data_IF_076049743419
#
_entry.id   IF_076049743419
#
_cell.length_a   1.000
_cell.length_b   1.000
_cell.length_c   1.000
_cell.angle_alpha   90.00
_cell.angle_beta   90.00
_cell.angle_gamma   90.00
#
_symmetry.space_group_name_H-M   'P 1'
#
loop_
_entity.id
_entity.type
_entity.pdbx_description
1 polymer ?
#
# COMPACT_ATOMS: atom_id res chain seq x y z
N UNK A 1 -15.71 4.83 10.03
CA UNK A 1 -14.51 5.61 9.15
C UNK A 1 -15.06 5.30 8.00
N UNK A 2 -14.61 6.15 6.91
CA UNK A 2 -14.86 6.14 5.23
C UNK A 2 -13.50 6.49 4.55
N UNK A 3 -13.36 5.49 3.51
CA UNK A 3 -12.24 5.18 3.24
C UNK A 3 -12.76 5.36 1.62
N UNK A 4 -11.76 5.96 0.46
CA UNK A 4 -12.00 6.07 -0.75
C UNK A 4 -11.07 5.44 -1.26
N UNK A 5 -10.84 3.66 -2.13
CA UNK A 5 -9.81 3.44 -2.73
C UNK A 5 -9.66 4.53 -4.56
N UNK A 6 -8.82 4.93 -4.64
CA UNK A 6 -8.80 5.24 -6.30
C UNK A 6 -7.94 4.46 -6.70
N UNK A 7 -8.90 3.56 -7.50
CA UNK A 7 -8.64 2.92 -8.59
C UNK A 7 -8.54 3.84 -9.64
N UNK A 8 -7.09 3.98 -10.49
CA UNK A 8 -6.50 5.02 -11.38
C UNK A 8 -5.92 4.43 -11.87
N UNK A 9 -5.52 5.03 -13.43
CA UNK A 9 -4.68 4.93 -14.54
C UNK A 9 -3.46 6.10 -14.15
N UNK A 10 -2.76 5.85 -14.37
CA UNK A 10 -1.27 6.56 -13.70
C UNK A 10 -0.46 6.71 -15.42
N UNK A 11 -0.10 8.17 -15.80
CA UNK A 11 0.90 8.42 -17.06
C UNK A 11 2.04 8.05 -16.93
N UNK A 12 2.87 7.31 -17.49
CA UNK A 12 4.14 7.10 -17.50
C UNK A 12 5.03 8.18 -17.35
N UNK A 13 5.49 8.72 -16.52
CA UNK A 13 6.41 9.99 -16.61
C UNK A 13 5.93 11.32 -16.20
N UNK A 14 4.78 11.40 -16.19
CA UNK A 14 4.25 12.57 -16.65
C UNK A 14 3.56 12.91 -15.07
N UNK A 15 4.75 13.69 -14.05
CA UNK A 15 4.30 13.49 -12.65
C UNK A 15 3.23 14.69 -12.80
N UNK A 16 3.63 16.37 -13.40
CA UNK A 16 2.65 16.88 -13.61
C UNK A 16 1.11 16.53 -13.78
N UNK A 17 1.06 15.72 -14.77
CA UNK A 17 -0.59 15.39 -14.85
C UNK A 17 -0.96 14.39 -14.07
N UNK A 18 -0.08 13.78 -13.19
CA UNK A 18 -0.63 12.59 -12.32
C UNK A 18 -0.93 13.44 -10.91
N UNK A 19 0.05 14.03 -10.71
CA UNK A 19 -0.42 15.35 -9.72
C UNK A 19 -1.61 15.75 -9.91
N UNK A 20 -1.95 16.31 -10.83
CA UNK A 20 -3.14 16.71 -11.32
C UNK A 20 -4.42 16.53 -11.32
N UNK A 21 -4.16 14.76 -11.16
CA UNK A 21 -5.09 13.42 -11.30
C UNK A 21 -5.52 13.30 -9.96
N UNK A 22 -4.33 13.32 -9.31
CA UNK A 22 -4.32 13.57 -7.70
C UNK A 22 -5.11 14.49 -6.97
N UNK A 23 -5.24 15.27 -7.33
CA UNK A 23 -5.70 16.57 -6.62
C UNK A 23 -7.06 16.45 -7.04
N UNK A 24 -8.19 16.06 -8.31
CA UNK A 24 -8.96 15.85 -9.12
C UNK A 24 -9.98 15.11 -7.74
N UNK A 25 -9.11 13.58 -8.12
CA UNK A 25 -9.71 12.85 -6.92
C UNK A 25 -9.44 12.78 -5.08
N UNK A 26 -8.73 13.40 -4.73
CA UNK A 26 -8.69 13.66 -3.46
C UNK A 26 -9.92 14.72 -3.35
N UNK A 27 -10.48 15.90 -4.10
CA UNK A 27 -11.30 16.85 -3.64
C UNK A 27 -12.70 16.30 -3.90
N UNK A 28 -12.76 14.95 -5.04
CA UNK A 28 -14.37 14.19 -4.96
C UNK A 28 -14.41 13.18 -4.11
N UNK A 29 -13.18 12.62 -3.58
CA UNK A 29 -13.13 11.97 -2.16
C UNK A 29 -13.57 12.58 -1.17
N UNK A 30 -13.25 13.60 -0.72
CA UNK A 30 -12.76 14.97 0.53
C UNK A 30 -14.80 15.09 0.51
N UNK A 31 -15.07 15.42 -0.62
CA UNK A 31 -16.88 16.28 -1.00
C UNK A 31 -17.57 15.14 -0.67
N UNK A 32 -17.71 13.83 -1.06
CA UNK A 32 -17.97 12.64 -0.41
C UNK A 32 -17.94 12.46 1.04
N UNK A 33 -17.17 13.15 2.24
CA UNK A 33 -16.94 13.10 3.53
C UNK A 33 -16.19 11.72 3.80
N UNK A 34 -14.79 11.62 2.87
CA UNK A 34 -14.29 10.73 3.09
C UNK A 34 -13.18 10.96 4.27
N UNK A 35 -12.67 9.97 5.38
CA UNK A 35 -11.63 10.42 6.36
C UNK A 35 -10.10 9.79 5.56
N UNK A 36 -10.14 9.00 4.27
CA UNK A 36 -9.18 8.54 4.00
C UNK A 36 -8.95 8.15 2.68
N UNK A 37 -8.33 8.59 1.89
CA UNK A 37 -7.89 8.33 0.67
C UNK A 37 -6.50 7.53 -0.24
N UNK A 38 -6.73 6.45 -0.37
CA UNK A 38 -5.39 5.28 -0.41
C UNK A 38 -5.26 5.29 -2.11
N UNK A 39 -4.45 5.84 -2.50
CA UNK A 39 -3.53 5.35 -3.87
C UNK A 39 -3.12 4.11 -4.07
N UNK A 40 -2.53 4.20 -5.58
CA UNK A 40 -1.80 2.49 -5.85
C UNK A 40 -0.32 3.32 -5.71
N UNK A 41 0.42 1.91 -5.71
CA UNK A 41 1.89 2.05 -6.15
C UNK A 41 2.09 2.54 -6.90
N UNK A 42 3.15 3.42 -6.88
CA UNK A 42 3.52 4.97 -7.83
C UNK A 42 2.69 5.49 -8.44
N UNK A 43 1.61 5.87 -7.82
CA UNK A 43 0.47 6.71 -8.61
C UNK A 43 0.63 8.27 -9.05
N UNK A 44 2.02 8.41 -8.46
CA UNK A 44 2.47 9.84 -9.18
C UNK A 44 3.39 9.94 -10.50
N UNK A 45 3.77 8.57 -10.66
CA UNK A 45 4.72 8.28 -11.43
C UNK A 45 4.48 7.26 -13.06
N UNK A 46 3.37 6.55 -12.77
CA UNK A 46 3.66 4.80 -13.29
C UNK A 46 4.60 4.19 -12.89
N UNK A 47 4.70 3.44 -13.51
CA UNK A 47 5.62 2.24 -12.72
C UNK A 47 6.71 1.82 -13.57
N UNK A 48 6.82 2.10 -14.97
CA UNK A 48 7.70 1.79 -15.78
C UNK A 48 8.80 3.19 -16.03
N UNK A 49 9.19 3.17 -14.74
CA UNK A 49 10.49 4.57 -14.89
C UNK A 49 11.65 4.15 -15.25
N UNK A 50 12.01 3.29 -15.46
CA UNK A 50 13.55 2.77 -15.73
C UNK A 50 13.84 3.24 -17.01
N UNK A 51 12.69 3.67 -18.14
CA UNK A 51 12.56 3.66 -19.42
C UNK A 51 12.83 5.17 -19.48
N UNK A 52 12.50 6.38 -18.88
CA UNK A 52 12.19 7.14 -18.93
C UNK A 52 13.32 8.29 -19.12
N UNK A 53 13.45 9.34 -19.73
CA UNK A 53 14.93 9.99 -20.41
C UNK A 53 14.83 10.77 -19.57
N UNK A 54 14.29 11.55 -18.46
CA UNK A 54 14.03 12.55 -17.18
C UNK A 54 14.12 11.78 -15.88
N UNK A 55 14.42 11.84 -14.51
CA UNK A 55 14.52 11.55 -13.54
C UNK A 55 13.18 12.25 -12.92
N UNK A 56 12.28 11.66 -12.13
CA UNK A 56 10.60 12.31 -12.17
C UNK A 56 11.04 11.65 -10.25
N UNK A 57 11.72 11.13 -9.76
CA UNK A 57 12.13 11.03 -8.40
C UNK A 57 11.83 12.58 -7.45
N UNK A 58 11.13 12.31 -6.62
CA UNK A 58 10.99 13.44 -5.70
C UNK A 58 11.17 13.37 -4.34
N UNK A 59 11.40 14.32 -3.49
CA UNK A 59 11.34 14.00 -2.25
C UNK A 59 10.00 13.86 -1.07
N UNK A 60 9.95 13.28 0.02
CA UNK A 60 8.32 13.57 0.36
C UNK A 60 8.25 15.03 1.16
N UNK A 61 9.35 16.07 1.10
CA UNK A 61 8.58 16.91 1.30
C UNK A 61 8.35 18.43 0.12
N UNK A 62 8.40 17.30 -1.10
CA UNK A 62 8.25 18.54 -2.31
C UNK A 62 6.62 19.09 -2.14
N UNK A 63 6.96 20.54 -2.73
CA UNK A 63 5.76 21.19 -2.80
C UNK A 63 4.54 20.63 -3.42
N UNK A 64 4.73 19.50 -4.22
CA UNK A 64 3.41 19.15 -4.64
C UNK A 64 2.95 17.89 -4.15
N UNK A 65 3.19 17.91 -3.55
CA UNK A 65 3.20 16.36 -2.37
C UNK A 65 2.16 17.16 -1.03
N UNK A 66 3.11 18.44 -0.77
CA UNK A 66 2.17 19.33 0.24
C UNK A 66 1.05 19.93 -0.58
N UNK A 67 0.98 19.94 -1.97
CA UNK A 67 -0.08 20.68 -2.03
C UNK A 67 -0.98 19.48 -2.30
N UNK A 68 -1.15 18.43 -2.47
CA UNK A 68 -1.76 17.30 -2.58
C UNK A 68 -2.77 16.91 -1.16
N UNK A 69 -1.39 16.84 -0.10
CA UNK A 69 -2.19 16.89 0.88
C UNK A 69 -2.83 17.83 1.66
N UNK A 70 -2.76 19.17 0.94
CA UNK A 70 -3.67 20.15 1.85
C UNK A 70 -4.94 20.29 1.13
N UNK A 71 -4.98 19.39 0.05
CA UNK A 71 -6.42 18.83 -0.49
C UNK A 71 -7.29 18.38 -0.05
N UNK A 72 -6.44 17.54 0.95
CA UNK A 72 -7.07 16.59 1.69
C UNK A 72 -7.52 17.19 3.01
N UNK A 73 -7.87 18.72 3.21
CA UNK A 73 -7.94 19.58 4.70
C UNK A 73 -9.53 18.94 5.02
N UNK A 74 -9.70 19.38 6.28
CA UNK A 74 -11.13 18.72 7.26
C UNK A 74 -10.56 17.35 7.98
N UNK A 75 -9.25 17.09 7.99
CA UNK A 75 -8.77 15.60 8.81
C UNK A 75 -9.03 14.38 8.01
N UNK A 76 -9.14 14.54 6.60
CA UNK A 76 -8.99 13.59 5.78
C UNK A 76 -7.43 13.42 5.96
N UNK A 77 -7.01 11.79 5.92
CA UNK A 77 -5.51 11.17 5.46
C UNK A 77 -5.48 10.81 4.04
N UNK A 78 -4.60 10.91 3.54
CA UNK A 78 -4.11 10.55 2.09
C UNK A 78 -2.70 9.74 2.04
N UNK A 79 -2.67 9.20 1.18
CA UNK A 79 -1.74 7.64 0.91
C UNK A 79 -1.17 8.06 -0.72
N UNK A 80 -0.53 8.23 -0.92
CA UNK A 80 -0.03 8.31 -2.50
C UNK A 80 1.23 6.98 -2.58
N UNK A 81 1.70 6.74 -3.73
CA UNK A 81 2.84 6.04 -4.03
C UNK A 81 3.66 7.03 -5.26
N UNK A 82 4.90 7.22 -5.30
CA UNK A 82 5.90 8.10 -5.43
C UNK A 82 7.15 7.20 -5.54
N UNK A 83 8.12 7.71 -6.89
CA UNK A 83 9.41 7.08 -6.61
C UNK A 83 10.27 8.06 -5.58
N UNK A 84 10.65 8.11 -4.76
CA UNK A 84 11.48 8.76 -3.62
C UNK A 84 13.12 9.20 -4.20
N UNK A 85 13.13 10.03 -4.17
CA UNK A 85 14.48 10.84 -4.29
C UNK A 85 15.34 10.57 -2.60
N UNK A 86 16.34 10.69 -2.63
CA UNK A 86 16.82 10.50 -1.29
C UNK A 86 17.94 12.60 -0.77
N UNK A 87 17.38 12.65 0.30
CA UNK A 87 18.16 13.85 -0.02
C UNK A 87 19.82 14.83 -0.25
N UNK A 88 20.17 13.38 -0.13
CA UNK A 88 21.63 13.04 -0.69
C UNK A 88 22.44 12.36 -1.21
N UNK A 89 21.49 11.82 -2.27
CA UNK A 89 22.41 10.41 -2.48
C UNK A 89 21.79 10.32 -4.50
N UNK A 90 22.23 9.16 -4.79
CA UNK A 90 21.62 8.42 -6.11
C UNK A 90 20.55 7.83 -6.21
N UNK A 91 20.39 7.40 -4.85
CA UNK A 91 19.52 6.18 -4.55
C UNK A 91 17.45 7.25 -4.72
N UNK A 92 16.91 6.09 -5.52
CA UNK A 92 15.19 6.11 -5.28
C UNK A 92 15.09 4.87 -4.85
N UNK A 93 13.81 5.03 -3.93
CA UNK A 93 12.87 4.57 -3.34
C UNK A 93 11.55 4.05 -4.22
N UNK A 94 10.49 3.02 -3.97
CA UNK A 94 9.07 2.84 -4.54
C UNK A 94 8.98 3.38 -3.04
N UNK A 95 7.98 4.15 -2.56
CA UNK A 95 7.65 5.05 -1.32
C UNK A 95 6.01 5.19 -1.62
N UNK A 96 5.74 5.02 -0.77
CA UNK A 96 4.23 5.40 -0.48
C UNK A 96 3.91 6.29 1.43
N UNK A 97 3.76 7.40 0.98
CA UNK A 97 3.74 8.21 1.83
C UNK A 97 2.70 8.68 2.72
N UNK A 98 2.39 9.22 3.83
CA UNK A 98 0.87 9.13 4.06
C UNK A 98 1.01 10.63 4.82
N UNK A 99 -0.11 11.67 4.09
CA UNK A 99 -0.28 13.16 4.89
C UNK A 99 -1.27 12.46 5.64
N UNK A 100 -1.53 13.82 6.76
CA UNK A 100 -2.99 14.34 7.33
C UNK A 100 -2.87 15.63 8.06
N UNK A 101 -3.90 16.25 7.75
CA UNK A 101 -3.87 17.50 7.88
C UNK A 101 -2.66 18.38 7.35
N UNK A 102 -2.16 18.03 6.08
CA UNK A 102 -1.33 18.80 5.69
C UNK A 102 -0.03 18.46 5.42
N UNK A 103 0.26 17.83 6.39
CA UNK A 103 1.76 17.34 7.58
C UNK A 103 2.00 15.34 7.01
N UNK A 104 3.10 15.51 6.75
CA UNK A 104 3.48 14.15 6.30
C UNK A 104 3.57 13.50 7.77
N UNK A 105 2.95 12.03 8.07
CA UNK A 105 3.24 11.97 9.23
C UNK A 105 3.89 10.00 8.67
N UNK A 106 3.86 9.48 8.05
CA UNK A 106 4.69 8.33 7.79
C UNK A 106 5.21 8.09 6.28
N UNK A 107 6.06 8.05 5.90
CA UNK A 107 7.17 7.42 4.67
C UNK A 107 7.13 5.95 4.70
N UNK A 108 6.29 5.27 4.07
CA UNK A 108 7.01 3.36 4.08
C UNK A 108 7.69 2.92 2.69
N UNK A 109 9.34 2.68 2.80
CA UNK A 109 9.68 2.42 1.51
C UNK A 109 9.74 0.94 1.26
N UNK A 110 9.17 0.49 0.11
CA UNK A 110 8.94 -0.85 -0.26
C UNK A 110 10.53 -1.51 0.35
N UNK A 111 9.95 -2.63 0.81
CA UNK A 111 11.10 -3.29 1.06
C UNK A 111 11.53 -4.64 0.72
N UNK A 112 10.52 -5.87 -0.60
CA UNK A 112 10.94 -6.43 -1.26
C UNK A 112 10.33 -6.11 -2.72
N UNK A 113 11.74 -6.05 -3.67
CA UNK A 113 11.63 -5.25 -4.87
C UNK A 113 11.49 -6.70 -5.76
N UNK A 114 10.13 -6.64 -6.62
CA UNK A 114 10.38 -7.69 -7.27
C UNK A 114 11.46 -7.71 -8.73
N UNK A 115 11.64 -9.30 -8.79
CA UNK A 115 13.05 -9.56 -9.71
C UNK A 115 12.95 -10.21 -10.40
N UNK A 116 11.21 -10.60 -10.92
CA UNK A 116 11.43 -11.99 -11.84
C UNK A 116 10.10 -11.44 -12.93
N UNK A 117 10.60 -12.16 -14.02
CA UNK A 117 9.45 -12.10 -15.08
C UNK A 117 9.74 -10.81 -15.62
N UNK A 118 8.58 -9.91 -15.59
CA UNK A 118 8.61 -8.50 -16.56
C UNK A 118 9.28 -7.30 -15.41
N UNK A 119 8.98 -8.15 -14.11
CA UNK A 119 9.38 -6.61 -13.17
C UNK A 119 11.26 -6.87 -12.63
N UNK A 120 11.30 -5.49 -13.11
CA UNK A 120 13.10 -5.44 -13.04
C UNK A 120 13.07 -3.99 -11.70
N UNK A 121 12.42 -4.10 -10.38
CA UNK A 121 12.72 -2.83 -9.56
C UNK A 121 14.01 -2.81 -8.99
N UNK A 122 14.78 -3.85 -9.03
CA UNK A 122 16.09 -3.71 -7.96
C UNK A 122 17.46 -2.97 -8.89
N UNK A 123 16.62 -2.97 -10.01
CA UNK A 123 17.70 -2.03 -11.34
C UNK A 123 17.38 -0.64 -10.88
N UNK A 124 16.42 -0.25 -10.50
CA UNK A 124 16.06 1.09 -10.01
C UNK A 124 15.83 1.85 -8.63
N UNK A 125 15.40 0.52 -7.94
CA UNK A 125 15.22 1.59 -6.37
C UNK A 125 16.18 0.66 -5.36
N UNK A 126 15.94 0.90 -4.66
CA UNK A 126 16.70 0.25 -3.13
C UNK A 126 15.75 0.32 -2.52
N UNK A 127 15.83 -1.52 -1.72
CA UNK A 127 15.19 -1.53 -0.92
C UNK A 127 15.26 -0.94 0.50
N UNK A 128 13.77 -0.66 1.40
CA UNK A 128 13.83 -0.44 2.77
C UNK A 128 14.35 -1.14 3.40
N UNK A 129 14.49 -0.54 4.77
CA UNK A 129 14.68 -1.07 5.74
C UNK A 129 13.65 -0.98 6.84
N UNK A 130 12.76 -0.94 7.21
CA UNK A 130 11.97 -1.21 8.62
C UNK A 130 10.21 -0.69 7.72
N UNK A 131 9.50 -1.52 8.66
CA UNK A 131 8.02 -2.06 8.06
C UNK A 131 7.29 -1.71 9.79
N UNK A 132 6.48 -0.08 9.83
CA UNK A 132 6.15 0.39 11.41
C UNK A 132 4.71 0.61 10.82
N UNK A 133 3.97 0.59 12.04
CA UNK A 133 2.49 0.98 12.20
C UNK A 133 3.06 1.83 12.25
N UNK A 134 2.00 3.34 11.77
CA UNK A 134 2.08 4.90 12.10
C UNK A 134 0.37 4.89 12.64
N UNK A 135 0.22 6.52 13.46
CA UNK A 135 -0.67 7.15 13.61
C UNK A 135 -1.55 7.43 12.54
N UNK A 136 -2.63 7.40 12.61
CA UNK A 136 -3.98 7.81 11.71
C UNK A 136 -4.98 8.29 12.38
N UNK A 137 -5.71 9.34 11.93
CA UNK A 137 -6.84 10.17 12.74
C UNK A 137 -6.96 10.90 13.86
N UNK A 138 -5.71 11.46 14.11
CA UNK A 138 -5.29 12.00 14.94
C UNK A 138 -4.22 11.55 16.27
N UNK A 139 -4.38 10.21 15.66
CA UNK A 139 -3.45 9.17 16.43
C UNK A 139 -4.45 8.33 17.23
N UNK A 140 -5.67 8.03 16.93
CA UNK A 140 -6.45 7.61 17.34
C UNK A 140 -6.41 6.01 17.25
N UNK A 141 -5.63 5.78 15.97
CA UNK A 141 -6.01 4.58 15.29
C UNK A 141 -4.64 4.58 14.69
N UNK A 142 -4.11 3.14 14.44
CA UNK A 142 -2.63 2.67 13.73
C UNK A 142 -3.12 1.92 12.31
N UNK A 143 -2.32 2.12 11.58
CA UNK A 143 -2.21 1.73 10.27
C UNK A 143 -0.65 1.46 9.83
N UNK A 144 -0.06 0.59 8.46
CA UNK A 144 0.79 -0.11 7.96
C UNK A 144 0.83 -0.10 6.85
N UNK A 145 1.77 0.55 6.09
CA UNK A 145 1.47 0.07 4.68
C UNK A 145 2.45 -1.25 3.86
N UNK A 146 1.98 -1.75 3.08
CA UNK A 146 2.92 -2.39 2.55
C UNK A 146 2.90 -2.47 1.05
N UNK A 147 3.62 -2.12 0.58
CA UNK A 147 3.49 -1.79 -1.23
C UNK A 147 3.43 -3.24 -1.98
N UNK A 148 2.94 -3.60 -2.32
CA UNK A 148 2.48 -4.56 -3.49
C UNK A 148 3.58 -6.27 -3.13
N UNK A 149 4.62 -6.02 -3.77
CA UNK A 149 5.30 -7.55 -3.28
C UNK A 149 5.54 -7.26 -1.50
N UNK A 150 5.48 -6.79 -0.83
CA UNK A 150 5.51 -6.43 0.83
C UNK A 150 4.82 -7.29 0.66
N UNK A 151 3.30 -7.15 0.45
CA UNK A 151 2.09 -7.90 1.09
C UNK A 151 2.79 -9.47 0.59
N UNK A 152 3.16 -9.94 0.06
CA UNK A 152 3.48 -11.49 -0.32
C UNK A 152 4.46 -12.24 1.05
N UNK A 153 4.90 -11.09 1.72
CA UNK A 153 5.79 -11.47 2.71
C UNK A 153 4.67 -11.69 4.02
N UNK A 154 4.04 -12.54 4.61
CA UNK A 154 3.26 -12.53 5.86
C UNK A 154 3.74 -12.43 6.80
N UNK A 155 5.62 -12.43 7.13
CA UNK A 155 5.96 -12.19 8.05
C UNK A 155 6.02 -10.48 8.64
N UNK A 156 5.76 -9.41 7.30
CA UNK A 156 5.61 -8.08 7.38
C UNK A 156 4.07 -8.09 7.77
N UNK A 157 3.23 -8.33 7.81
CA UNK A 157 1.98 -8.20 8.01
C UNK A 157 1.96 -8.95 8.98
N UNK A 158 2.57 -9.69 9.79
CA UNK A 158 2.59 -9.82 11.15
C UNK A 158 2.98 -8.95 12.05
N UNK A 159 4.51 -8.48 11.48
CA UNK A 159 5.22 -7.32 12.39
C UNK A 159 4.01 -6.41 12.55
N UNK A 160 3.23 -5.77 11.33
CA UNK A 160 2.67 -4.92 11.44
C UNK A 160 1.31 -4.85 12.28
N UNK A 161 0.81 -5.91 12.62
CA UNK A 161 -0.32 -6.25 13.28
C UNK A 161 0.28 -6.19 14.75
N UNK A 162 1.82 -6.65 15.38
CA UNK A 162 2.22 -6.98 16.55
C UNK A 162 2.44 -5.27 16.93
N UNK A 163 2.59 -4.51 16.04
CA UNK A 163 3.05 -3.02 16.17
C UNK A 163 1.75 -2.26 15.93
N UNK A 164 0.65 -2.95 16.35
CA UNK A 164 -0.98 -2.25 16.68
C UNK A 164 -1.71 -1.65 15.56
N UNK A 165 -1.60 -2.22 14.50
CA UNK A 165 -1.82 -1.71 12.71
C UNK A 165 -3.72 -2.42 13.29
N UNK A 166 -4.44 -1.77 12.77
CA UNK A 166 -5.65 -2.20 12.97
C UNK A 166 -6.37 -2.23 11.07
N UNK A 167 -5.54 -1.46 10.26
CA UNK A 167 -5.70 -1.56 8.52
C UNK A 167 -4.81 -1.55 8.51
N UNK A 168 -4.31 -2.77 7.37
CA UNK A 168 -3.23 -2.89 6.49
C UNK A 168 -3.85 -2.07 5.23
N UNK A 169 -2.67 -1.32 4.72
CA UNK A 169 -2.92 -0.53 3.68
C UNK A 169 -1.54 -1.02 2.65
N UNK A 170 -2.43 -1.81 1.31
CA UNK A 170 -1.88 -2.34 0.37
C UNK A 170 -1.97 -1.48 -1.31
N UNK A 171 -0.63 -0.89 -1.31
CA UNK A 171 -1.10 -0.23 -2.71
C UNK A 171 -0.05 -1.20 -3.38
N UNK A 172 -0.53 -1.30 -4.52
CA UNK A 172 0.14 -1.86 -5.91
C UNK A 172 0.20 -1.51 -7.01
N UNK A 173 1.06 -2.19 -7.91
CA UNK A 173 0.65 -2.44 -9.82
C UNK A 173 0.93 -3.42 -9.65
N UNK A 174 0.02 -4.42 -9.65
CA UNK A 174 -0.55 -5.63 -10.19
C UNK A 174 -1.19 -5.93 -11.21
N UNK A 175 -0.03 -5.94 -12.34
CA UNK A 175 -0.23 -6.79 -13.74
C UNK A 175 -0.79 -8.05 -13.96
N UNK A 176 -1.80 -8.20 -15.10
CA UNK A 176 -2.43 -9.82 -15.43
C UNK A 176 -0.97 -11.16 -15.53
N UNK A 177 -0.86 -12.10 -15.40
CA UNK A 177 0.16 -12.93 -15.73
C UNK A 177 -0.16 -12.85 -16.80
N UNK A 178 0.82 -13.27 -17.47
CA UNK A 178 1.38 -13.69 -19.20
C UNK A 178 0.96 -15.28 -19.46
N UNK A 179 0.45 -15.83 -18.20
CA UNK A 179 0.21 -17.57 -17.99
C UNK A 179 -0.32 -17.54 -17.04
N UNK A 180 -1.46 -17.19 -16.91
CA UNK A 180 -2.87 -17.29 -16.15
C UNK A 180 -2.96 -18.32 -15.74
N UNK A 181 -3.33 -19.96 -16.46
CA UNK A 181 -3.20 -20.82 -16.23
C UNK A 181 -2.02 -21.82 -15.90
N UNK A 182 -1.07 -20.85 -15.20
CA UNK A 182 0.01 -21.50 -14.40
C UNK A 182 0.02 -20.48 -13.02
N UNK A 183 -0.46 -19.34 -12.99
CA UNK A 183 -0.06 -18.73 -12.31
C UNK A 183 -1.40 -17.28 -12.40
N UNK A 184 -2.03 -17.01 -11.96
CA UNK A 184 -3.45 -15.95 -11.68
C UNK A 184 -3.09 -14.72 -10.58
N UNK A 185 -2.32 -13.91 -11.03
CA UNK A 185 -2.40 -12.78 -9.74
C UNK A 185 -3.77 -12.35 -8.74
N UNK A 186 -4.21 -12.18 -9.64
CA UNK A 186 -5.73 -12.25 -9.06
C UNK A 186 -6.44 -12.68 -8.12
N UNK A 187 -6.12 -14.09 -8.72
CA UNK A 187 -6.84 -14.93 -7.45
C UNK A 187 -5.76 -15.22 -6.15
N UNK A 188 -4.76 -15.42 -6.37
CA UNK A 188 -3.15 -15.02 -5.18
C UNK A 188 -3.71 -13.79 -4.63
N UNK A 189 -3.93 -12.17 -5.21
CA UNK A 189 -4.04 -11.17 -4.33
C UNK A 189 -4.99 -11.59 -3.38
N UNK A 190 -6.87 -12.02 -3.55
CA UNK A 190 -7.55 -12.37 -3.21
C UNK A 190 -7.44 -13.39 -1.83
N UNK A 191 -6.87 -14.63 -2.07
CA UNK A 191 -6.29 -15.25 -0.91
C UNK A 191 -5.30 -14.68 0.12
N UNK A 192 -4.47 -13.92 -0.59
CA UNK A 192 -3.71 -12.96 0.17
C UNK A 192 -4.44 -12.40 1.21
N UNK A 193 -5.13 -11.53 1.00
CA UNK A 193 -5.83 -10.20 1.36
C UNK A 193 -7.04 -10.38 2.50
N UNK A 194 -7.46 -11.87 2.08
CA UNK A 194 -8.46 -12.88 3.17
C UNK A 194 -7.94 -13.10 4.10
N UNK A 195 -6.73 -13.85 3.91
CA UNK A 195 -5.95 -14.52 4.87
C UNK A 195 -5.35 -13.26 5.65
N UNK A 196 -4.73 -12.17 5.59
CA UNK A 196 -4.30 -11.35 6.53
C UNK A 196 -5.82 -10.84 7.53
N UNK A 197 -7.20 -10.51 6.70
CA UNK A 197 -8.08 -9.96 7.57
C UNK A 197 -8.38 -10.96 7.75
N UNK A 198 -8.32 -12.80 8.14
CA UNK A 198 -8.97 -13.54 8.79
C UNK A 198 -7.87 -13.88 9.85
N UNK A 199 -6.50 -14.06 9.64
CA UNK A 199 -5.67 -14.31 10.60
C UNK A 199 -5.21 -13.57 11.90
N UNK A 200 -4.76 -12.22 11.22
CA UNK A 200 -4.27 -10.87 11.59
C UNK A 200 -5.44 -10.18 12.71
N UNK A 201 -6.87 -10.10 12.00
CA UNK A 201 -8.08 -9.75 12.20
C UNK A 201 -7.82 -8.17 12.34
N UNK A 202 -7.63 -7.82 11.24
CA UNK A 202 -7.51 -6.34 10.77
C UNK A 202 -8.13 -6.30 9.34
N UNK A 203 -8.90 -4.90 8.95
CA UNK A 203 -9.46 -4.18 7.68
C UNK A 203 -7.87 -4.43 6.53
N UNK A 204 -7.88 -4.77 5.55
CA UNK A 204 -6.89 -5.00 4.65
C UNK A 204 -7.68 -3.77 3.02
N UNK A 205 -6.75 -3.04 2.73
CA UNK A 205 -7.51 -2.11 2.07
C UNK A 205 -6.47 -2.26 0.82
N UNK A 206 -6.73 -3.07 0.04
CA UNK A 206 -6.00 -3.38 -1.39
C UNK A 206 -6.33 -2.26 -2.49
N UNK A 207 -5.24 -1.87 -2.67
CA UNK A 207 -5.59 -0.83 -4.31
C UNK A 207 -4.47 -0.92 -5.33
N UNK A 208 -5.14 -1.34 -5.93
CA UNK A 208 -4.58 -1.55 -7.51
C UNK A 208 -4.81 -0.49 -8.11
N UNK A 209 -4.18 -0.34 -9.36
CA UNK A 209 -3.93 0.26 -10.65
C UNK A 209 -4.71 0.17 -11.58
N UNK A 210 -4.82 0.67 -12.79
CA UNK A 210 -5.75 -0.16 -13.84
C UNK A 210 -4.74 0.49 -15.18
N UNK A 211 -5.13 -0.17 -16.29
CA UNK A 211 -4.24 0.72 -17.40
C UNK A 211 -3.02 -0.17 -17.54
N UNK A 212 -2.71 0.22 -19.30
CA UNK A 212 -1.66 -0.56 -19.48
C UNK A 212 -0.11 0.55 -19.80
N UNK A 213 1.46 -0.25 -19.21
CA UNK A 213 2.13 0.30 -19.70
C UNK A 213 3.21 -1.07 -20.39
N UNK A 214 3.71 -0.55 -21.62
CA UNK A 214 4.00 -1.79 -22.51
C UNK A 214 3.52 -3.16 -22.41
N UNK A 215 4.08 -4.12 -22.09
CA UNK A 215 3.51 -5.11 -22.03
C UNK A 215 2.59 -5.46 -20.43
N UNK A 216 2.88 -4.91 -19.62
CA UNK A 216 1.76 -4.66 -18.33
C UNK A 216 0.50 -4.14 -18.40
N UNK A 217 -0.30 -5.21 -18.18
CA UNK A 217 -1.76 -4.62 -18.05
C UNK A 217 -2.34 -5.07 -16.60
N UNK A 218 -2.55 -3.81 -15.94
CA UNK A 218 -2.70 -3.76 -14.61
C UNK A 218 -4.61 -3.98 -14.45
N UNK A 219 -4.75 -4.58 -13.45
CA UNK A 219 -6.06 -5.17 -13.29
C UNK A 219 -7.12 -4.46 -12.71
N UNK A 220 -6.54 -3.97 -11.67
CA UNK A 220 -7.56 -3.10 -10.77
C UNK A 220 -8.15 -4.05 -9.75
N UNK A 221 -9.26 -4.40 -9.58
CA UNK A 221 -9.99 -5.06 -8.56
C UNK A 221 -9.70 -4.86 -7.35
N UNK A 222 -9.39 -3.64 -6.45
CA UNK A 222 -9.42 -2.91 -5.68
C UNK A 222 -10.33 -3.16 -4.88
N UNK A 223 -10.32 -3.49 -3.57
CA UNK A 223 -11.00 -4.28 -2.40
C UNK A 223 -10.62 -3.79 -0.72
N UNK A 224 -11.66 -4.37 -0.32
CA UNK A 224 -11.73 -4.13 1.50
C UNK A 224 -12.05 -5.52 1.71
N UNK A 225 -11.38 -5.74 2.23
CA UNK A 225 -11.28 -7.29 3.31
C UNK A 225 -11.40 -7.11 4.85
N UNK A 226 -12.67 -7.25 5.51
CA UNK A 226 -12.73 -7.31 7.14
C UNK A 226 -11.82 -7.89 7.66
N UNK A 227 -11.79 -8.25 8.96
CA UNK A 227 -11.44 -8.52 9.92
C UNK A 227 -11.82 -9.83 10.56
N UNK A 228 -12.96 -11.14 9.51
CA UNK A 228 -13.19 -12.07 9.26
C UNK A 228 -12.58 -12.58 8.31
N UNK A 229 -12.13 -12.14 7.71
CA UNK A 229 -11.82 -12.40 6.10
C UNK A 229 -12.29 -12.39 4.51
N UNK A 230 -13.58 -11.29 4.92
CA UNK A 230 -14.71 -11.79 4.14
C UNK A 230 -14.31 -10.18 3.63
N UNK A 231 -14.54 -10.38 1.91
CA UNK A 231 -14.46 -9.24 0.89
C UNK A 231 -15.45 -7.96 1.23
N UNK A 232 -15.95 -7.19 1.83
CA UNK A 232 -16.61 -5.88 2.03
C UNK A 232 -17.15 -5.32 0.75
N UNK A 233 -16.08 -5.18 -0.18
CA UNK A 233 -16.66 -3.85 -0.87
C UNK A 233 -15.37 -4.69 -2.16
N UNK A 234 -15.82 -4.40 -3.38
CA UNK A 234 -14.84 -4.56 -4.46
C UNK A 234 -14.96 -3.92 -5.67
N UNK A 235 -13.96 -3.25 -6.36
CA UNK A 235 -14.29 -2.03 -7.90
C UNK A 235 -14.25 -3.31 -8.91
N UNK A 236 -14.37 -2.56 -9.79
CA UNK A 236 -14.52 -3.74 -11.21
C UNK A 236 -13.07 -3.45 -12.12
N UNK A 237 -12.67 -4.28 -12.36
CA UNK A 237 -11.28 -5.19 -13.01
C UNK A 237 -11.65 -4.15 -14.33
N UNK A 238 -10.41 -3.63 -14.78
CA UNK A 238 -9.75 -2.75 -16.21
C UNK A 238 -10.29 -1.19 -16.21
N UNK A 239 -11.00 -0.67 -14.96
CA UNK A 239 -11.91 0.03 -15.23
C UNK A 239 -11.22 1.41 -14.12
N UNK A 240 -11.20 2.95 -14.36
CA UNK A 240 -11.25 3.63 -13.06
C UNK A 240 -12.48 3.74 -12.34
N UNK A 241 -11.89 3.27 -11.23
CA UNK A 241 -13.30 3.83 -10.27
C UNK A 241 -12.67 4.47 -9.00
N UNK A 242 -13.47 5.14 -8.04
CA UNK A 242 -13.32 5.59 -6.64
C UNK A 242 -14.24 5.02 -6.00
N UNK A 243 -13.75 3.51 -5.09
CA UNK A 243 -14.68 2.92 -4.11
C UNK A 243 -14.70 3.35 -3.15
N UNK A 244 -15.35 4.09 -2.65
CA UNK A 244 -16.19 4.41 -1.12
C UNK A 244 -16.55 3.68 -0.49
N UNK A 245 -16.10 2.83 0.88
CA UNK A 245 -16.68 2.14 1.85
C UNK A 245 -16.68 2.33 3.07
N UNK A 246 -17.66 2.52 3.85
CA UNK A 246 -17.70 2.67 5.21
C UNK A 246 -16.88 1.35 6.69
N UNK A 247 -15.93 1.42 6.90
CA UNK A 247 -15.49 0.47 8.13
C UNK A 247 -15.90 0.86 9.46
N UNK A 248 -15.88 -0.21 10.21
CA UNK A 248 -15.97 0.07 12.01
C UNK A 248 -14.69 -0.72 12.24
N UNK A 249 -14.05 -0.03 12.84
CA UNK A 249 -12.64 0.07 13.52
C UNK A 249 -13.02 -0.69 14.95
N UNK A 250 -14.13 -0.90 15.72
CA UNK A 250 -14.76 -1.42 16.84
C UNK A 250 -14.39 -3.01 16.34
N UNK A 251 -14.98 -3.37 15.21
CA UNK A 251 -15.43 -4.81 14.77
C UNK A 251 -13.66 -5.37 15.04
N UNK A 252 -12.79 -4.59 14.81
CA UNK A 252 -11.27 -5.54 14.99
C UNK A 252 -10.66 -5.95 17.04
N UNK A 253 -11.44 -4.91 17.46
CA UNK A 253 -11.39 -4.90 18.99
C UNK A 253 -11.81 -6.26 18.99
N UNK A 254 -13.45 -6.30 18.97
CA UNK A 254 -13.96 -7.22 19.53
C UNK A 254 -13.83 -8.67 18.69
N UNK A 255 -13.33 -8.61 16.58
CA UNK A 255 -12.71 -10.18 16.82
C UNK A 255 -11.35 -10.48 17.53
N UNK A 256 -10.67 -9.25 17.84
CA UNK A 256 -9.48 -9.86 18.19
C UNK A 256 -9.45 -10.33 20.22
N UNK A 257 -11.20 -9.86 20.70
CA UNK A 257 -10.94 -10.39 22.06
C UNK A 257 -12.16 -11.61 21.84
N UNK A 258 -13.24 -11.94 20.74
CA UNK A 258 -13.89 -13.42 20.68
C UNK A 258 -12.79 -14.28 20.53
N UNK A 259 -11.99 -14.23 19.37
CA UNK A 259 -10.10 -15.15 19.25
C UNK A 259 -9.33 -14.27 19.28
N UNK A 260 -8.50 -14.42 20.15
CA UNK A 260 -7.24 -13.63 20.65
C UNK A 260 -6.24 -14.36 19.73
N UNK A 261 -5.62 -14.15 18.74
CA UNK A 261 -4.75 -14.61 17.87
C UNK A 261 -3.56 -14.04 17.88
N UNK A 262 -4.14 -12.79 17.77
CA UNK A 262 -3.28 -11.30 17.70
C UNK A 262 -2.47 -11.58 19.06
N UNK A 263 -2.73 -11.56 20.25
CA UNK A 263 -2.42 -11.36 21.45
C UNK A 263 -1.40 -12.69 21.89
N UNK A 264 -1.97 -13.56 21.24
CA UNK A 264 -0.76 -14.84 21.23
C UNK A 264 0.70 -14.85 20.92
N UNK A 265 0.73 -13.69 19.89
CA UNK A 265 1.83 -13.60 19.13
C UNK A 265 3.42 -13.95 19.78
N UNK A 266 3.54 -14.49 20.79
CA UNK A 266 4.81 -15.07 21.35
C UNK A 266 6.29 -14.57 20.56
N UNK A 267 6.37 -12.79 20.53
CA UNK A 267 7.47 -12.27 20.14
C UNK A 267 8.71 -12.89 20.14
N UNK A 268 8.84 -13.19 21.68
CA UNK A 268 10.21 -13.30 22.12
C UNK A 268 10.36 -15.18 21.59
N UNK A 269 9.37 -15.90 21.70
CA UNK A 269 10.11 -17.27 20.65
C UNK A 269 10.06 -16.84 19.65
N UNK A 270 9.47 -16.04 18.73
CA UNK A 270 10.02 -15.89 16.89
C UNK A 270 11.19 -15.10 16.95
N UNK A 271 11.25 -14.97 17.73
CA UNK A 271 13.86 -13.87 18.05
C UNK A 271 14.09 -15.28 18.05
N UNK A 272 13.92 -16.05 19.23
CA UNK A 272 14.58 -16.71 19.50
C UNK A 272 15.22 -17.73 18.18
N UNK A 273 14.05 -18.24 17.57
CA UNK A 273 13.77 -19.22 16.38
C UNK A 273 14.24 -18.76 15.66
N UNK A 274 14.20 -17.75 15.44
CA UNK A 274 15.25 -16.73 13.75
C UNK A 274 16.61 -16.67 14.49
N UNK A 275 16.99 -16.27 15.61
CA UNK A 275 18.07 -15.77 16.11
C UNK A 275 19.14 -18.00 16.13
N UNK A 276 18.59 -18.47 16.25
CA UNK A 276 18.72 -20.05 16.07
C UNK A 276 18.99 -20.20 14.35
N UNK A 277 18.00 -20.05 13.95
CA UNK A 277 18.19 -19.79 11.97
C UNK A 277 19.60 -18.78 11.58
N UNK A 278 19.66 -17.93 12.05
CA UNK A 278 20.81 -17.08 11.35
C UNK A 278 21.59 -17.90 11.88
N UNK A 279 22.24 -18.14 13.07
CA UNK A 279 23.55 -18.77 13.25
C UNK A 279 23.32 -20.11 12.47
N UNK A 280 22.62 -20.96 12.65
CA UNK A 280 23.00 -22.08 11.24
C UNK A 280 23.06 -21.90 10.19
N UNK A 281 22.54 -20.56 9.85
CA UNK A 281 23.35 -20.31 8.23
C UNK A 281 21.85 -20.29 7.53
N UNK A 282 20.63 -20.21 8.15
CA UNK A 282 19.64 -20.24 7.39
C UNK A 282 18.92 -18.72 6.62
N UNK A 283 19.86 -17.94 6.50
CA UNK A 283 19.71 -16.48 5.68
C UNK A 283 20.97 -16.33 4.53
N UNK A 284 21.06 -17.58 3.78
CA UNK A 284 22.50 -17.30 2.93
C UNK A 284 21.43 -17.44 1.85
#
# INVERSE_FOLDING_TARGET
MRITLAQVDSRPGELEANVARAEQVIAEAVSAGTDLVVFPELSLSGYTIGDLKEDISIPPDDERMIKLARAATKGAGVLFGFPEAQAHGLHIYNSAAYYEDGLLVHVHRKLFLPNYATFEERKHFLPGQSSRAFPIMGGRHRAATLICNDAWQPQLAYVATQDGALILLVPACSAQSMFPEKYDSRSYWRGITRFYGRMFQLYVIFVNRVGTEGSLRFWGGSHVVDPWGEVIAEADEYQEQLLTVDIDLSLVRRRRRDIPLVREGRLGLLRREIDRLLEEGGDL
#
